data_IF_511677534080
#
_entry.id   IF_511677534080
#
_cell.length_a   1.000
_cell.length_b   1.000
_cell.length_c   1.000
_cell.angle_alpha   90.00
_cell.angle_beta   90.00
_cell.angle_gamma   90.00
#
_symmetry.space_group_name_H-M   'P 1'
#
loop_
_entity.id
_entity.type
_entity.pdbx_description
1 polymer ?
#
# COMPACT_ATOMS: atom_id res chain seq x y z
N UNK A 1 -13.65 0.83 1.02
CA UNK A 1 -13.88 -0.40 -0.26
C UNK A 1 -12.41 -1.33 0.35
N UNK A 2 -12.93 -2.94 0.65
CA UNK A 2 -11.86 -3.93 0.98
C UNK A 2 -10.67 -3.49 0.13
N UNK A 3 -9.57 -3.48 -0.17
CA UNK A 3 -8.15 -3.37 -0.50
C UNK A 3 -7.99 -5.14 -0.48
N UNK A 4 -7.46 -5.59 -1.22
CA UNK A 4 -7.11 -6.98 -1.46
C UNK A 4 -5.22 -6.95 -1.12
N UNK A 5 -4.84 -6.27 -1.71
CA UNK A 5 -3.39 -5.88 -2.20
C UNK A 5 -2.51 -4.67 -1.36
N UNK A 6 -3.41 -4.25 -0.38
CA UNK A 6 -2.95 -3.17 0.75
C UNK A 6 -3.74 -3.42 1.82
N UNK A 7 -3.44 -2.69 3.03
CA UNK A 7 -3.58 -2.26 4.23
C UNK A 7 -3.44 -1.02 4.36
N UNK A 8 -4.41 0.03 4.43
CA UNK A 8 -4.22 0.98 5.07
C UNK A 8 -5.06 1.25 6.71
N UNK A 9 -4.23 2.05 7.19
CA UNK A 9 -4.24 2.67 8.28
C UNK A 9 -4.44 4.17 8.67
N UNK A 10 -5.39 4.97 9.66
CA UNK A 10 -5.31 6.27 9.87
C UNK A 10 -5.26 6.24 11.19
N UNK A 11 -4.14 7.15 11.82
CA UNK A 11 -3.69 7.26 13.29
C UNK A 11 -3.57 8.41 13.19
N UNK A 12 -3.90 9.26 14.57
CA UNK A 12 -3.37 10.46 14.63
C UNK A 12 -2.40 11.92 13.32
N UNK A 13 -3.34 11.76 12.36
CA UNK A 13 -2.65 12.67 11.19
C UNK A 13 -1.59 11.67 10.08
N UNK A 14 -1.50 10.54 10.40
CA UNK A 14 -0.75 9.71 9.64
C UNK A 14 -1.20 8.62 8.80
N UNK A 15 -1.44 8.77 7.55
CA UNK A 15 -1.90 7.43 6.80
C UNK A 15 -0.74 6.20 6.35
N UNK A 16 -1.10 5.46 6.66
CA UNK A 16 0.44 4.49 6.83
C UNK A 16 -0.34 3.24 5.34
N UNK A 17 -0.07 3.15 4.64
CA UNK A 17 -0.09 2.40 3.56
C UNK A 17 0.66 1.33 3.50
N UNK A 18 0.15 -0.22 4.00
CA UNK A 18 0.95 -1.40 3.87
C UNK A 18 0.50 -2.48 2.63
N UNK A 19 2.05 -2.47 1.83
CA UNK A 19 1.85 -3.37 0.97
C UNK A 19 1.38 -4.92 1.21
N UNK A 20 1.02 -5.71 1.42
CA UNK A 20 0.35 -6.87 1.57
C UNK A 20 -0.17 -8.00 0.49
N UNK A 21 1.39 -8.04 0.23
CA UNK A 21 1.59 -9.63 -1.02
C UNK A 21 2.21 -10.51 -0.27
N UNK A 22 3.11 -10.72 1.39
CA UNK A 22 3.87 -11.25 1.35
C UNK A 22 4.68 -12.05 1.24
N UNK A 23 3.78 -13.52 0.38
CA UNK A 23 3.99 -14.36 -0.22
C UNK A 23 4.95 -14.39 -1.28
N UNK A 24 4.84 -13.43 -2.26
CA UNK A 24 5.64 -12.63 -3.21
C UNK A 24 6.70 -11.36 -2.72
N UNK A 25 7.06 -11.80 -1.45
CA UNK A 25 7.81 -10.34 -1.32
C UNK A 25 6.82 -8.58 -1.44
N UNK A 26 5.68 -8.34 -1.15
CA UNK A 26 5.18 -7.42 -1.73
C UNK A 26 5.56 -6.71 -3.21
N UNK A 27 5.51 -7.53 -4.36
CA UNK A 27 6.04 -7.49 -5.42
C UNK A 27 4.61 -6.45 -5.97
N UNK A 28 5.02 -5.64 -7.06
CA UNK A 28 3.93 -4.67 -7.52
C UNK A 28 3.38 -5.06 -8.59
N UNK A 29 2.09 -5.29 -8.46
CA UNK A 29 1.37 -5.58 -9.27
C UNK A 29 0.59 -4.66 -9.86
N UNK A 30 -0.17 -4.65 -10.89
CA UNK A 30 -0.92 -4.36 -11.62
C UNK A 30 -2.49 -3.74 -10.41
N UNK A 31 -2.95 -4.10 -9.96
CA UNK A 31 -3.82 -4.19 -8.89
C UNK A 31 -3.32 -3.37 -8.14
N UNK A 32 -2.43 -3.91 -7.25
CA UNK A 32 -1.89 -3.42 -6.22
C UNK A 32 -1.46 -1.68 -6.56
N UNK A 33 -0.96 -1.60 -7.69
CA UNK A 33 -0.86 -0.28 -8.20
C UNK A 33 -2.40 1.15 -8.38
N UNK A 34 -3.50 -0.09 -8.65
CA UNK A 34 -4.37 1.04 -8.66
C UNK A 34 -5.25 1.06 -7.17
N UNK A 35 -4.97 0.12 -6.35
CA UNK A 35 -5.23 0.29 -4.85
C UNK A 35 -4.51 1.45 -4.25
N UNK A 36 -3.24 1.49 -4.77
CA UNK A 36 -2.33 2.69 -4.17
C UNK A 36 -3.05 3.67 -4.33
N UNK A 37 -3.31 3.83 -5.88
CA UNK A 37 -3.58 5.10 -6.20
C UNK A 37 -4.92 5.97 -5.84
N UNK A 38 -6.10 4.69 -5.57
CA UNK A 38 -7.19 4.90 -5.06
C UNK A 38 -6.72 5.44 -3.72
N UNK A 39 -5.93 4.53 -2.44
CA UNK A 39 -5.90 4.69 -1.44
C UNK A 39 -4.80 6.38 -0.92
N UNK A 40 -4.63 6.62 -1.98
CA UNK A 40 -3.70 8.23 -1.91
C UNK A 40 -4.60 8.88 -2.11
N UNK A 41 -5.67 8.80 -2.95
CA UNK A 41 -6.84 9.86 -3.25
C UNK A 41 -7.88 10.08 -1.95
N UNK A 42 -8.03 8.39 -1.55
CA UNK A 42 -8.83 8.88 -0.31
C UNK A 42 -7.88 9.67 1.23
N UNK A 43 -6.55 9.49 0.76
CA UNK A 43 -6.32 9.95 1.92
C UNK A 43 -5.24 12.08 1.51
N UNK A 44 -5.60 11.39 0.80
CA UNK A 44 -5.60 13.30 0.07
C UNK A 44 -6.39 13.99 0.35
N UNK A 45 -7.65 13.51 0.39
CA UNK A 45 -8.88 14.32 0.64
C UNK A 45 -8.90 14.60 1.99
N UNK A 46 -8.32 13.80 2.99
CA UNK A 46 -8.82 13.79 4.77
C UNK A 46 -7.48 14.99 5.07
N UNK A 47 -8.20 16.39 5.04
CA UNK A 47 -7.78 16.99 5.84
C UNK A 47 -6.80 17.10 7.50
N UNK A 48 -6.95 15.84 7.89
CA UNK A 48 -6.06 15.39 9.02
C UNK A 48 -5.36 14.82 8.90
N UNK A 49 -4.77 14.20 7.37
CA UNK A 49 -3.91 13.46 7.19
C UNK A 49 -3.09 14.64 7.01
N UNK A 50 -1.48 14.24 7.99
CA UNK A 50 -0.57 15.42 7.30
C UNK A 50 0.57 14.80 6.63
N UNK A 51 0.97 13.46 7.06
CA UNK A 51 2.13 12.35 6.68
C UNK A 51 1.79 11.00 5.72
N UNK A 52 2.10 10.31 4.82
CA UNK A 52 1.91 9.14 4.15
C UNK A 52 2.88 8.15 4.86
N UNK A 53 3.10 7.16 5.33
CA UNK A 53 3.93 6.13 5.62
C UNK A 53 4.25 4.84 4.44
N UNK A 54 4.44 4.83 3.45
CA UNK A 54 4.47 3.13 2.93
C UNK A 54 5.50 2.55 3.61
N UNK A 55 4.89 1.33 3.69
CA UNK A 55 5.85 -0.07 4.46
C UNK A 55 5.25 -1.67 3.78
N UNK A 56 6.03 -2.71 4.14
CA UNK A 56 5.45 -3.80 3.43
C UNK A 56 4.90 -4.38 4.52
N UNK A 57 3.80 -5.66 4.74
CA UNK A 57 3.52 -6.67 5.57
C UNK A 57 4.93 -7.85 5.52
N UNK A 58 4.38 -8.69 6.73
CA UNK A 58 5.71 -9.61 6.89
C UNK A 58 7.35 -8.66 7.09
N UNK A 59 8.07 -9.89 7.67
CA UNK A 59 9.37 -9.46 7.92
C UNK A 59 11.18 -9.27 7.34
N UNK A 60 10.02 -9.47 5.66
CA UNK A 60 11.23 -10.51 4.97
C UNK A 60 11.60 -9.17 4.06
N UNK A 61 10.63 -8.40 3.39
CA UNK A 61 10.93 -7.32 2.36
C UNK A 61 9.59 -6.02 2.66
N UNK A 62 10.05 -5.11 1.98
CA UNK A 62 9.31 -3.83 2.09
C UNK A 62 8.54 -4.18 0.54
N UNK A 63 9.46 -4.29 -0.63
CA UNK A 63 8.69 -4.87 -1.94
C UNK A 63 9.90 -5.30 -2.34
N UNK A 64 10.08 -6.78 -3.64
CA UNK A 64 10.94 -7.23 -4.59
C UNK A 64 11.22 -6.33 -5.53
N UNK A 65 9.33 -5.47 -5.59
CA UNK A 65 10.03 -4.49 -7.31
C UNK A 65 9.30 -4.92 -7.81
N UNK A 66 9.10 -4.97 -9.54
CA UNK A 66 7.69 -5.08 -10.27
C UNK A 66 7.15 -6.59 -10.24
N UNK A 67 6.44 -6.89 -10.48
CA UNK A 67 5.48 -8.61 -10.46
C UNK A 67 5.85 -9.08 -11.68
N UNK A 68 6.77 -9.99 -11.87
CA UNK A 68 7.01 -10.49 -13.53
C UNK A 68 6.64 -11.10 -13.84
N UNK A 69 5.45 -11.63 -13.40
CA UNK A 69 4.29 -12.87 -13.81
C UNK A 69 2.99 -11.99 -14.04
N UNK A 70 2.94 -10.43 -13.66
CA UNK A 70 1.86 -9.82 -14.80
C UNK A 70 2.35 -8.87 -15.79
N UNK A 71 3.62 -8.59 -16.01
CA UNK A 71 4.45 -7.77 -17.46
C UNK A 71 3.68 -8.44 -18.51
#
# INVERSE_FOLDING_TARGET
>A
MSYENIVVTRDEGVGTIRLNRPKVLNALSRSLYREVDTAIGELEADDEIKVLVFTGTGDRAFSAGADIHEQ
#
